data_IF_387452128149
#
_entry.id   IF_387452128149
#
_cell.length_a   1.000
_cell.length_b   1.000
_cell.length_c   1.000
_cell.angle_alpha   90.00
_cell.angle_beta   90.00
_cell.angle_gamma   90.00
#
_symmetry.space_group_name_H-M   'P 1'
#
loop_
_entity.id
_entity.type
_entity.pdbx_description
1 polymer ?
#
# COMPACT_ATOMS: atom_id res chain seq x y z
N UNK A 1 -22.86 13.05 5.13
CA UNK A 1 -21.64 13.17 4.17
C UNK A 1 -21.59 12.01 3.65
N UNK A 2 -20.77 11.73 2.38
CA UNK A 2 -20.41 11.22 2.03
C UNK A 2 -19.60 10.03 2.32
N UNK A 3 -18.48 10.46 2.73
CA UNK A 3 -17.66 9.95 3.91
C UNK A 3 -18.01 8.76 5.28
N UNK A 4 -18.26 7.44 5.43
CA UNK A 4 -19.31 6.69 6.10
C UNK A 4 -18.56 6.93 7.53
N UNK A 5 -17.26 6.63 7.09
CA UNK A 5 -16.28 7.09 8.67
C UNK A 5 -15.72 8.31 8.90
N UNK A 6 -15.77 9.08 7.86
CA UNK A 6 -15.11 10.38 7.51
C UNK A 6 -13.94 10.57 7.52
N UNK A 7 -13.15 9.18 6.75
CA UNK A 7 -11.67 8.87 6.09
C UNK A 7 -11.88 8.81 4.95
N UNK A 8 -10.97 8.80 4.57
CA UNK A 8 -10.64 8.33 2.70
C UNK A 8 -9.29 7.46 2.86
N UNK A 9 -9.03 6.57 1.97
CA UNK A 9 -9.54 6.66 0.85
C UNK A 9 -11.08 6.45 0.58
N UNK A 10 -12.15 7.05 -0.58
CA UNK A 10 -13.04 6.64 -0.98
C UNK A 10 -13.04 6.74 -2.36
N UNK A 11 -13.86 6.04 -3.13
CA UNK A 11 -13.75 6.13 -4.39
C UNK A 11 -15.83 5.51 -4.69
N UNK A 12 -15.88 6.77 -5.63
CA UNK A 12 -17.64 6.25 -6.47
C UNK A 12 -17.46 5.72 -7.30
N UNK A 13 -18.05 4.31 -7.37
CA UNK A 13 -18.03 3.45 -8.67
C UNK A 13 -19.39 2.36 -8.52
N UNK A 14 -19.77 2.34 -9.49
CA UNK A 14 -21.63 1.45 -9.60
C UNK A 14 -22.35 2.38 -8.82
N UNK A 15 -22.74 3.90 -8.41
CA UNK A 15 -23.13 4.02 -7.69
C UNK A 15 -23.54 3.79 -6.34
N UNK A 16 -21.89 3.57 -5.82
CA UNK A 16 -21.92 3.52 -4.18
C UNK A 16 -20.71 4.05 -3.73
N UNK A 17 -20.67 4.49 -3.08
CA UNK A 17 -19.42 5.39 -1.99
C UNK A 17 -19.01 4.13 -1.61
N UNK A 18 -17.46 3.74 -1.91
CA UNK A 18 -16.66 2.50 -1.21
C UNK A 18 -15.73 3.38 -0.86
N UNK A 19 -15.70 3.27 0.66
CA UNK A 19 -14.44 3.54 1.98
C UNK A 19 -13.68 2.53 2.09
N UNK A 20 -13.07 2.68 2.99
CA UNK A 20 -12.07 1.36 3.57
C UNK A 20 -11.18 1.17 2.07
N UNK A 21 -9.90 1.29 2.21
CA UNK A 21 -8.98 0.45 1.29
C UNK A 21 -8.70 -0.84 0.94
N UNK A 22 -8.89 -1.96 1.79
CA UNK A 22 -9.71 -3.09 1.34
C UNK A 22 -10.73 -3.31 0.89
N UNK A 23 -11.75 -2.92 1.40
CA UNK A 23 -12.81 -2.72 0.66
C UNK A 23 -12.68 -2.39 -1.07
N UNK A 24 -12.16 -1.42 -1.17
CA UNK A 24 -12.49 -0.63 -2.54
C UNK A 24 -11.39 -1.90 -3.50
N UNK A 25 -10.47 -2.16 -2.91
CA UNK A 25 -9.64 -2.95 -3.87
C UNK A 25 -9.96 -3.87 -3.95
N UNK A 26 -10.93 -4.85 -3.31
CA UNK A 26 -11.60 -6.32 -3.48
C UNK A 26 -12.78 -5.89 -3.99
N UNK A 27 -13.64 -4.75 -4.39
CA UNK A 27 -14.17 -4.58 -4.91
C UNK A 27 -13.73 -4.60 -6.44
N UNK A 28 -12.69 -3.55 -6.83
CA UNK A 28 -12.50 -3.42 -8.09
C UNK A 28 -11.37 -4.64 -8.47
N UNK A 29 -11.26 -5.66 -7.77
CA UNK A 29 -10.60 -6.92 -7.99
C UNK A 29 -11.50 -7.89 -8.78
N UNK A 30 -12.35 -7.73 -8.15
CA UNK A 30 -13.52 -8.83 -8.10
C UNK A 30 -14.13 -8.28 -9.89
N UNK A 31 -14.61 -7.26 -9.59
CA UNK A 31 -15.63 -6.30 -10.52
C UNK A 31 -14.57 -6.72 -12.26
N UNK A 32 -13.04 -6.60 -12.00
CA UNK A 32 -12.30 -6.89 -13.36
C UNK A 32 -11.60 -8.60 -13.78
N UNK A 33 -12.47 -9.66 -12.87
CA UNK A 33 -11.55 -10.94 -12.96
C UNK A 33 -10.27 -11.22 -12.46
N UNK A 34 -10.06 -10.18 -11.28
CA UNK A 34 -8.33 -10.21 -10.56
C UNK A 34 -8.64 -11.12 -9.08
N UNK A 35 -9.80 -11.03 -8.75
CA UNK A 35 -9.70 -11.52 -7.75
C UNK A 35 -9.91 -13.52 -7.57
N UNK A 36 -9.68 -14.01 -8.37
CA UNK A 36 -9.38 -15.58 -8.22
C UNK A 36 -10.46 -16.05 -8.29
N UNK A 37 -10.51 -17.29 -9.24
CA UNK A 37 -11.95 -18.20 -9.57
C UNK A 37 -12.90 -18.96 -8.28
N UNK A 38 -11.95 -18.93 -7.47
CA UNK A 38 -12.47 -20.08 -6.14
C UNK A 38 -12.25 -19.43 -4.76
N UNK A 39 -12.56 -20.01 -4.05
CA UNK A 39 -12.32 -19.30 -2.38
C UNK A 39 -10.96 -19.75 -1.80
N UNK A 40 -10.75 -20.70 -2.91
CA UNK A 40 -9.03 -21.11 -2.29
C UNK A 40 -8.01 -20.18 -3.03
N UNK A 41 -8.35 -20.21 -3.79
CA UNK A 41 -7.68 -18.62 -5.43
C UNK A 41 -7.56 -17.69 -4.36
N UNK A 42 -9.01 -17.27 -4.18
CA UNK A 42 -8.98 -16.09 -3.27
C UNK A 42 -8.01 -15.49 -1.74
N UNK A 43 -8.11 -17.20 -1.25
CA UNK A 43 -7.20 -16.83 -0.10
C UNK A 43 -6.14 -17.01 -0.44
N UNK A 44 -5.17 -17.53 -1.40
CA UNK A 44 -3.76 -17.25 -1.22
C UNK A 44 -3.58 -15.80 -1.99
N UNK A 45 -4.09 -15.16 -2.81
CA UNK A 45 -4.51 -13.41 -3.12
C UNK A 45 -4.45 -13.23 -1.66
N UNK A 46 -5.62 -12.96 -0.67
CA UNK A 46 -5.70 -12.33 1.00
C UNK A 46 -4.45 -12.42 1.02
N UNK A 47 -3.98 -13.75 1.53
CA UNK A 47 -3.06 -14.01 2.40
C UNK A 47 -1.67 -13.32 1.60
N UNK A 48 -1.36 -13.28 0.53
CA UNK A 48 -0.02 -12.24 -0.10
C UNK A 48 -0.05 -11.01 0.13
N UNK A 49 -1.75 -10.76 -0.53
CA UNK A 49 -1.96 -8.78 -0.26
C UNK A 49 -1.29 -8.39 1.29
N UNK A 50 -2.29 -9.31 2.19
CA UNK A 50 -1.88 -9.13 3.34
C UNK A 50 -0.35 -8.76 3.95
N UNK A 51 -0.12 -10.13 3.38
CA UNK A 51 1.38 -10.26 3.98
C UNK A 51 2.63 -8.92 3.30
N UNK A 52 2.59 -8.45 2.34
CA UNK A 52 3.19 -7.29 1.97
C UNK A 52 2.15 -5.67 2.41
N UNK A 53 1.53 -6.24 2.82
CA UNK A 53 0.86 -4.93 3.25
C UNK A 53 1.81 -4.35 4.24
N UNK A 54 1.53 -4.89 5.45
CA UNK A 54 2.67 -4.55 6.52
C UNK A 54 3.96 -3.96 6.00
N UNK A 55 4.36 -3.76 5.28
CA UNK A 55 5.92 -3.73 4.46
C UNK A 55 5.53 -2.33 4.04
N UNK A 56 4.58 -2.13 3.52
CA UNK A 56 3.76 -1.48 2.02
C UNK A 56 3.88 -0.48 2.89
N UNK A 57 2.38 -0.28 4.09
CA UNK A 57 2.52 0.71 4.64
C UNK A 57 3.93 1.00 5.55
N UNK A 58 4.52 0.35 6.44
CA UNK A 58 6.14 0.93 6.69
C UNK A 58 6.57 1.94 6.11
N UNK A 59 6.71 1.76 4.60
CA UNK A 59 7.34 2.35 3.82
C UNK A 59 6.21 3.67 3.48
N UNK A 60 4.78 3.99 3.06
CA UNK A 60 4.33 5.01 2.51
C UNK A 60 4.87 5.77 4.04
N UNK A 61 4.44 5.06 5.51
CA UNK A 61 4.87 6.35 6.57
C UNK A 61 5.99 6.62 6.94
N UNK A 62 6.96 6.36 6.16
CA UNK A 62 8.67 6.54 6.28
C UNK A 62 8.89 8.24 6.31
N UNK A 63 8.44 8.57 5.06
CA UNK A 63 8.60 10.23 4.96
C UNK A 63 8.00 10.93 6.30
N UNK A 64 7.12 10.47 7.66
CA UNK A 64 6.86 11.24 8.73
C UNK A 64 7.50 10.44 9.51
N UNK A 65 8.48 9.78 10.32
CA UNK A 65 9.37 9.19 10.71
C UNK A 65 9.54 10.68 11.33
N UNK A 66 10.39 10.72 12.99
CA UNK A 66 10.91 11.08 13.49
C UNK A 66 12.44 11.94 12.91
N UNK A 67 12.96 12.99 13.09
CA UNK A 67 14.21 13.07 12.78
C UNK A 67 15.31 11.83 13.02
N UNK A 68 15.14 11.67 14.77
CA UNK A 68 15.87 10.82 15.34
C UNK A 68 15.71 9.56 15.22
N UNK A 69 14.49 9.03 14.87
CA UNK A 69 14.01 7.85 14.53
C UNK A 69 14.24 7.27 13.06
N UNK A 70 14.48 8.37 12.21
CA UNK A 70 14.47 7.92 10.70
C UNK A 70 15.31 6.78 10.22
N UNK A 71 16.96 6.68 10.86
CA UNK A 71 17.96 5.58 10.59
C UNK A 71 17.38 4.41 10.64
N UNK A 72 17.05 4.43 12.03
CA UNK A 72 16.49 2.88 13.09
C UNK A 72 15.20 2.75 12.05
N UNK A 73 14.12 3.15 11.56
CA UNK A 73 12.99 2.57 11.22
C UNK A 73 13.62 2.47 9.32
N UNK A 74 14.86 3.01 8.99
CA UNK A 74 15.00 2.58 8.12
C UNK A 74 15.97 1.43 7.64
N UNK A 75 16.61 1.12 8.28
CA UNK A 75 17.15 -0.05 8.62
C UNK A 75 16.22 -1.22 9.01
N UNK A 76 14.74 -0.71 9.83
CA UNK A 76 14.51 -2.15 10.03
C UNK A 76 13.70 -2.34 8.77
N UNK A 77 13.33 -1.21 7.94
CA UNK A 77 12.40 -1.47 6.83
C UNK A 77 13.18 -2.25 5.80
N UNK A 78 14.57 -2.20 5.86
CA UNK A 78 15.33 -2.43 4.91
C UNK A 78 15.72 -3.79 5.24
N UNK A 79 16.12 -4.57 6.57
CA UNK A 79 16.08 -5.64 7.02
C UNK A 79 14.50 -6.40 6.66
N UNK A 80 13.47 -6.17 6.88
CA UNK A 80 12.01 -6.75 6.68
C UNK A 80 12.03 -6.95 4.95
N UNK A 81 12.18 -5.65 4.45
CA UNK A 81 12.24 -6.03 2.90
C UNK A 81 12.93 -7.16 2.26
N UNK A 82 14.37 -7.42 2.70
CA UNK A 82 15.43 -8.50 2.34
C UNK A 82 14.97 -9.68 3.21
N UNK A 83 14.78 -9.74 4.02
CA UNK A 83 14.38 -11.10 4.66
C UNK A 83 12.81 -12.30 3.84
N UNK A 84 12.39 -11.31 3.79
CA UNK A 84 11.23 -11.53 3.14
C UNK A 84 10.56 -11.80 1.55
N UNK A 85 11.42 -10.88 1.00
CA UNK A 85 11.74 -10.95 -0.58
C UNK A 85 12.76 -12.21 -0.99
N UNK A 86 12.85 -12.91 -2.06
CA UNK A 86 13.56 -13.79 -2.71
C UNK A 86 14.46 -12.94 -3.76
N UNK A 87 15.29 -12.48 -4.00
CA UNK A 87 15.71 -11.41 -5.06
C UNK A 87 15.49 -11.80 -6.30
N UNK A 88 15.45 -13.40 -6.70
CA UNK A 88 15.78 -13.96 -8.12
C UNK A 88 14.57 -14.02 -8.70
N UNK A 89 13.48 -14.48 -7.95
CA UNK A 89 11.84 -14.66 -8.50
C UNK A 89 11.41 -13.45 -8.44
N UNK A 90 11.49 -12.43 -7.73
CA UNK A 90 11.19 -10.82 -7.52
C UNK A 90 11.57 -9.87 -9.02
N UNK A 91 13.38 -10.28 -9.43
CA UNK A 91 13.55 -9.23 -10.09
C UNK A 91 12.30 -9.93 -11.74
N UNK A 92 12.31 -11.06 -11.73
CA UNK A 92 11.66 -12.29 -13.05
C UNK A 92 9.98 -12.00 -12.99
N UNK A 93 9.72 -11.45 -12.24
CA UNK A 93 8.20 -11.39 -11.79
C UNK A 93 8.62 -9.98 -11.92
N UNK A 94 9.08 -8.85 -11.53
CA UNK A 94 8.87 -7.51 -11.84
C UNK A 94 8.87 -7.37 -12.93
N UNK A 95 10.41 -7.90 -13.82
CA UNK A 95 10.13 -7.75 -15.82
C UNK A 95 9.06 -8.26 -16.42
N UNK A 96 8.11 -9.48 -15.91
CA UNK A 96 7.10 -10.05 -16.25
C UNK A 96 5.90 -8.72 -16.25
N UNK A 97 5.82 -8.63 -15.59
CA UNK A 97 4.21 -7.78 -14.73
C UNK A 97 4.47 -6.20 -15.86
N UNK A 98 5.77 -5.83 -15.63
CA UNK A 98 6.06 -4.21 -16.04
C UNK A 98 5.93 -4.53 -17.56
N UNK A 99 5.26 -5.42 -17.91
CA UNK A 99 5.74 -5.47 -19.47
C UNK A 99 3.79 -5.84 -19.92
N UNK A 100 3.11 -6.19 -19.07
CA UNK A 100 1.61 -5.71 -19.62
C UNK A 100 1.51 -4.72 -20.11
N UNK A 101 0.67 -4.44 -20.84
CA UNK A 101 0.26 -3.11 -21.81
C UNK A 101 -0.28 -2.46 -21.09
N UNK A 102 -0.82 -2.75 -20.04
CA UNK A 102 -1.82 -1.47 -19.41
C UNK A 102 -1.13 -1.12 -18.16
N UNK A 103 0.04 -2.24 -17.65
CA UNK A 103 0.83 -1.69 -16.59
C UNK A 103 1.94 -0.60 -17.20
N UNK A 104 2.65 -1.17 -18.23
CA UNK A 104 4.01 -0.58 -19.07
C UNK A 104 3.10 1.36 -19.30
N UNK A 105 1.51 1.15 -20.45
CA UNK A 105 0.80 2.71 -19.95
C UNK A 105 1.05 3.20 -19.02
N UNK A 106 0.62 2.39 -17.57
CA UNK A 106 0.25 3.32 -16.55
C UNK A 106 2.20 3.42 -16.05
N UNK A 107 2.61 2.89 -16.67
CA UNK A 107 4.49 3.30 -15.64
C UNK A 107 5.31 4.45 -16.93
N UNK A 108 4.41 4.85 -17.81
CA UNK A 108 5.09 5.87 -18.70
C UNK A 108 4.81 7.18 -18.06
N UNK A 109 5.81 8.12 -18.38
CA UNK A 109 5.17 9.52 -18.07
C UNK A 109 3.81 10.14 -18.65
N UNK A 110 3.31 11.09 -17.84
CA UNK A 110 1.98 11.11 -18.26
C UNK A 110 0.95 11.01 -17.70
N UNK A 111 1.19 9.56 -16.82
CA UNK A 111 -0.46 8.79 -16.39
C UNK A 111 -0.56 9.16 -15.04
N UNK A 112 -1.70 9.12 -14.68
CA UNK A 112 -2.05 9.16 -13.27
C UNK A 112 -1.11 8.77 -12.13
N UNK A 113 0.03 7.81 -12.57
CA UNK A 113 1.12 7.60 -11.12
C UNK A 113 1.43 8.58 -10.47
N UNK A 114 1.34 8.71 -9.03
CA UNK A 114 1.78 9.51 -8.33
C UNK A 114 3.31 9.62 -8.47
N UNK A 115 4.26 10.44 -7.91
CA UNK A 115 5.24 10.50 -7.67
C UNK A 115 5.53 10.04 -5.67
N UNK A 116 6.82 9.56 -5.80
CA UNK A 116 7.16 9.64 -3.92
C UNK A 116 6.95 11.20 -3.31
N UNK A 117 6.34 10.46 -1.73
CA UNK A 117 5.84 12.39 -1.06
C UNK A 117 6.84 13.42 -1.32
N UNK A 118 6.86 14.23 -1.51
CA UNK A 118 8.22 15.35 -1.05
C UNK A 118 7.01 16.18 -0.18
N UNK A 119 7.91 17.56 0.79
CA UNK A 119 7.43 18.10 1.54
C UNK A 119 6.52 18.70 1.85
N UNK A 120 6.32 19.45 -0.16
CA UNK A 120 4.84 20.26 0.05
C UNK A 120 3.43 19.46 0.13
N UNK A 121 3.62 18.18 -0.15
CA UNK A 121 2.73 17.34 -0.34
C UNK A 121 2.35 16.35 1.02
N UNK A 122 3.68 16.45 1.93
CA UNK A 122 3.74 16.05 3.45
C UNK A 122 2.68 17.04 4.01
N UNK A 123 3.48 18.37 3.98
CA UNK A 123 2.53 19.75 4.54
C UNK A 123 1.16 20.06 4.35
N UNK A 124 0.72 19.82 3.01
CA UNK A 124 -0.66 19.88 3.07
C UNK A 124 -1.35 18.78 3.39
N UNK A 125 -0.78 17.37 3.40
CA UNK A 125 -1.27 16.17 3.86
C UNK A 125 -1.36 16.91 5.61
N UNK A 126 -0.75 17.37 6.03
CA UNK A 126 -0.53 17.34 7.62
C UNK A 126 -1.62 18.84 7.77
N UNK A 127 -1.89 19.22 7.19
CA UNK A 127 -2.77 20.21 7.40
C UNK A 127 -4.74 20.30 7.18
N UNK A 128 -4.49 19.26 5.62
CA UNK A 128 -6.10 18.84 5.88
C UNK A 128 -6.13 17.69 6.70
N UNK A 129 -5.58 16.98 6.89
CA UNK A 129 -5.79 15.59 7.93
C UNK A 129 -5.84 15.95 9.76
N UNK A 130 -5.07 17.10 9.72
CA UNK A 130 -4.44 17.71 11.28
C UNK A 130 -3.64 16.45 11.86
N UNK A 131 -2.97 16.08 11.15
CA UNK A 131 -2.08 14.51 11.22
C UNK A 131 -0.42 15.72 12.28
N UNK A 132 -0.48 15.05 13.55
CA UNK A 132 0.76 15.10 13.92
C UNK A 132 1.64 14.26 13.89
N UNK A 133 3.12 14.53 14.04
CA UNK A 133 4.52 14.20 14.12
C UNK A 133 4.06 12.94 15.29
N UNK A 134 4.10 11.40 15.37
CA UNK A 134 4.65 10.30 16.05
C UNK A 134 2.84 9.64 16.20
N UNK A 135 1.97 10.21 15.52
CA UNK A 135 0.72 9.22 15.84
C UNK A 135 0.87 8.13 15.08
N UNK A 136 1.47 7.62 14.30
CA UNK A 136 1.22 6.31 13.37
C UNK A 136 1.84 5.11 14.17
N UNK A 137 2.96 5.32 14.71
CA UNK A 137 4.12 4.26 15.09
C UNK A 137 4.00 3.37 16.42
N UNK A 138 2.66 3.65 17.54
CA UNK A 138 2.51 2.91 18.34
C UNK A 138 1.18 1.59 18.44
N UNK A 139 0.66 1.85 17.04
CA UNK A 139 -0.38 0.25 16.82
C UNK A 139 -0.58 -0.29 16.27
N UNK A 140 0.37 -0.37 15.05
CA UNK A 140 1.18 -1.38 14.14
C UNK A 140 1.60 -2.89 14.77
N UNK A 141 0.99 -3.08 15.24
CA UNK A 141 1.10 -4.74 16.03
C UNK A 141 0.94 -5.41 15.06
N UNK A 142 1.59 -6.18 14.17
CA UNK A 142 2.27 -7.75 13.72
C UNK A 142 3.02 -8.50 14.83
N UNK A 143 2.21 -9.26 15.76
CA UNK A 143 2.89 -10.68 15.95
C UNK A 143 3.61 -11.25 15.45
N UNK A 144 5.08 -11.04 15.43
CA UNK A 144 5.65 -12.17 14.41
C UNK A 144 5.92 -13.40 14.81
N UNK A 145 5.29 -14.65 14.32
CA UNK A 145 5.25 -16.03 14.71
C UNK A 145 7.04 -16.17 14.54
N UNK A 146 7.18 -16.62 16.07
CA UNK A 146 8.82 -17.17 15.35
C UNK A 146 8.48 -18.67 15.35
N UNK A 147 9.39 -19.54 14.66
CA UNK A 147 9.40 -20.52 14.28
C UNK A 147 10.71 -21.08 14.52
#
# INVERSE_FOLDING_TARGET
GNLMYERVPMVEMDGINLVETRAILRYIAAKYDLYGRNLKEQAWIDMYVEGLRDLSDMIIFFPLSLPEKKERNLEYILGRATTRSSPVYEKEFKARISHIPTITKFLQPGSQRKPPLNEDSIETMKSIFRFERGMFLKNMGTIAAEY
#
